data_IF_879914168690
#
_entry.id   IF_879914168690
#
_cell.length_a   1.000
_cell.length_b   1.000
_cell.length_c   1.000
_cell.angle_alpha   90.00
_cell.angle_beta   90.00
_cell.angle_gamma   90.00
#
_symmetry.space_group_name_H-M   'P 1'
#
loop_
_entity.id
_entity.type
_entity.pdbx_description
1 polymer ?
#
# COMPACT_ATOMS: atom_id res chain seq x y z
N UNK A 1 5.01 -7.63 -17.13
CA UNK A 1 5.13 -7.57 -15.55
C UNK A 1 3.33 -6.86 -15.18
N UNK A 2 2.36 -7.67 -14.65
CA UNK A 2 1.10 -7.63 -14.33
C UNK A 2 0.51 -7.34 -12.65
N UNK A 3 1.33 -6.99 -12.08
CA UNK A 3 1.01 -7.36 -10.61
C UNK A 3 2.58 -7.30 -9.89
N UNK A 4 2.19 -6.56 -9.12
CA UNK A 4 3.51 -6.70 -7.51
C UNK A 4 2.86 -6.28 -6.43
N UNK A 5 3.43 -7.60 -5.26
CA UNK A 5 2.96 -7.41 -4.07
C UNK A 5 4.31 -7.25 -3.19
N UNK A 6 4.34 -5.95 -2.70
CA UNK A 6 5.50 -6.14 -1.68
C UNK A 6 5.39 -5.66 -0.39
N UNK A 7 6.12 -5.65 0.75
CA UNK A 7 5.68 -4.92 2.14
C UNK A 7 6.23 -3.65 2.14
N UNK A 8 5.28 -3.05 2.70
CA UNK A 8 5.43 -1.05 3.16
C UNK A 8 7.15 -1.13 3.10
N UNK A 9 7.60 -1.79 4.10
CA UNK A 9 9.22 -1.28 4.47
C UNK A 9 10.20 -1.45 3.54
N UNK A 10 9.71 -2.79 2.54
CA UNK A 10 10.46 -2.45 1.24
C UNK A 10 10.00 -2.02 0.19
N UNK A 11 9.24 -1.70 0.05
CA UNK A 11 8.80 -0.61 -1.22
C UNK A 11 9.12 0.77 -0.65
N UNK A 12 9.03 1.31 0.50
CA UNK A 12 9.98 2.73 1.04
C UNK A 12 11.65 2.55 0.39
N UNK A 13 12.05 1.05 0.33
CA UNK A 13 13.60 1.30 -0.21
C UNK A 13 13.75 1.22 -1.53
N UNK A 14 12.83 1.80 -2.46
CA UNK A 14 12.79 1.75 -3.88
C UNK A 14 12.38 2.87 -4.13
N UNK A 15 14.16 3.69 -4.69
CA UNK A 15 14.24 5.17 -4.29
C UNK A 15 13.61 5.70 -6.16
N UNK A 16 13.43 4.69 -7.23
CA UNK A 16 13.32 4.74 -8.63
C UNK A 16 11.92 4.15 -8.89
N UNK A 17 11.39 4.58 -9.58
CA UNK A 17 10.13 3.35 -9.91
C UNK A 17 10.65 2.44 -10.86
N UNK A 18 10.75 0.98 -10.69
CA UNK A 18 11.30 -0.18 -11.54
C UNK A 18 11.17 0.02 -13.24
N UNK A 19 11.63 -0.58 -14.09
CA UNK A 19 10.89 -0.16 -15.13
C UNK A 19 9.92 -0.95 -15.74
N UNK A 20 9.99 -2.29 -15.03
CA UNK A 20 9.09 -3.53 -14.91
C UNK A 20 7.48 -2.81 -14.58
N UNK A 21 7.29 -2.07 -13.84
CA UNK A 21 6.30 -1.26 -12.48
C UNK A 21 5.86 -0.57 -13.31
N UNK A 22 6.31 0.67 -14.64
CA UNK A 22 6.02 1.55 -14.78
C UNK A 22 4.28 1.05 -15.53
N UNK A 23 4.34 0.39 -16.14
CA UNK A 23 2.88 0.04 -16.65
C UNK A 23 1.77 -0.32 -15.52
N UNK A 24 1.94 -0.35 -14.71
CA UNK A 24 0.99 -0.38 -12.87
C UNK A 24 0.21 0.66 -13.22
N UNK A 25 -0.95 0.74 -13.11
CA UNK A 25 -1.92 1.57 -13.08
C UNK A 25 -2.90 1.47 -11.72
N UNK A 26 -3.12 0.70 -11.12
CA UNK A 26 -3.71 -0.03 -9.90
C UNK A 26 -2.83 -0.17 -9.26
N UNK A 27 -3.49 0.76 -7.51
CA UNK A 27 -2.52 0.10 -6.55
C UNK A 27 -3.84 0.07 -4.99
N UNK A 28 -3.25 -1.33 -4.41
CA UNK A 28 -3.61 -1.38 -3.37
C UNK A 28 -2.98 -1.53 -2.14
N UNK A 29 -3.76 -0.96 -0.67
CA UNK A 29 -2.73 -0.89 0.50
C UNK A 29 -3.63 -2.07 1.64
N UNK A 30 -3.04 -2.80 1.81
CA UNK A 30 -3.79 -3.99 2.78
C UNK A 30 -3.07 -4.47 4.09
N UNK A 31 -3.63 -5.20 4.99
CA UNK A 31 -2.58 -6.31 5.56
C UNK A 31 -2.92 -7.50 5.35
N UNK A 32 -2.61 -8.97 5.99
CA UNK A 32 -3.41 -9.89 5.76
C UNK A 32 -4.55 -10.12 4.91
N UNK A 33 -5.63 -9.40 5.80
CA UNK A 33 -6.81 -10.26 6.13
C UNK A 33 -7.95 -8.89 5.19
N UNK A 34 -7.71 -7.39 5.42
CA UNK A 34 -8.12 -6.40 5.12
C UNK A 34 -7.43 -5.53 4.07
N UNK A 35 -8.07 -5.26 2.53
CA UNK A 35 -7.94 -3.64 1.88
C UNK A 35 -8.23 -2.73 2.52
N UNK A 36 -7.20 -2.24 3.15
CA UNK A 36 -7.77 -0.56 3.31
C UNK A 36 -8.07 -0.05 2.30
N UNK A 37 -7.46 0.92 1.59
CA UNK A 37 -7.38 1.18 0.49
C UNK A 37 -7.16 1.05 -1.32
N UNK A 38 -8.06 0.98 -1.93
CA UNK A 38 -7.60 0.96 -3.76
C UNK A 38 -7.51 2.23 -4.54
N UNK A 39 -6.78 2.60 -5.41
CA UNK A 39 -7.36 3.74 -6.25
C UNK A 39 -6.20 3.28 -7.72
N UNK A 40 -6.28 4.32 -8.69
CA UNK A 40 -5.76 4.34 -9.71
C UNK A 40 -4.73 5.61 -9.91
N UNK A 41 -4.08 5.15 -10.56
CA UNK A 41 -3.29 6.45 -11.60
C UNK A 41 -2.70 6.06 -12.59
N UNK A 42 -2.37 6.39 -14.07
CA UNK A 42 -1.08 5.89 -14.69
C UNK A 42 -0.08 5.94 -14.53
N UNK A 43 1.04 5.89 -13.45
CA UNK A 43 2.18 5.47 -12.73
C UNK A 43 1.59 5.24 -11.16
N UNK A 44 1.20 3.98 -11.01
CA UNK A 44 0.68 3.75 -9.37
C UNK A 44 1.89 3.85 -7.91
N UNK A 45 2.62 3.49 -8.69
CA UNK A 45 4.03 3.67 -7.76
C UNK A 45 4.60 5.07 -7.32
N UNK A 46 4.34 6.12 -8.26
CA UNK A 46 4.22 7.36 -7.56
C UNK A 46 2.81 7.89 -7.28
N UNK A 47 2.13 7.84 -7.57
CA UNK A 47 0.94 7.81 -6.29
C UNK A 47 0.99 7.39 -4.52
N UNK A 48 1.49 6.02 -4.86
CA UNK A 48 1.86 5.48 -3.81
C UNK A 48 2.65 5.95 -2.79
N UNK A 49 3.76 6.32 -3.31
CA UNK A 49 4.62 8.04 -2.54
C UNK A 49 3.87 8.83 -2.48
N UNK A 50 3.04 9.21 -3.62
CA UNK A 50 2.11 10.88 -2.80
C UNK A 50 1.26 11.10 -1.56
N UNK A 51 0.56 9.55 -1.53
CA UNK A 51 -0.30 9.14 -0.32
C UNK A 51 0.61 9.29 1.09
N UNK A 52 2.00 8.11 0.81
CA UNK A 52 2.82 8.49 1.97
C UNK A 52 3.30 9.73 2.13
N UNK A 53 4.23 10.78 1.54
CA UNK A 53 4.68 12.00 1.65
C UNK A 53 2.77 12.70 1.88
N UNK A 54 1.85 12.90 1.50
CA UNK A 54 0.60 13.17 1.82
C UNK A 54 0.30 13.25 3.26
N UNK A 55 0.46 12.05 3.95
CA UNK A 55 0.02 11.23 5.03
C UNK A 55 0.83 12.24 6.05
N UNK A 56 2.37 12.39 6.09
CA UNK A 56 2.44 13.94 7.24
C UNK A 56 2.04 14.60 7.44
N UNK A 57 1.09 15.47 6.16
CA UNK A 57 0.17 16.67 6.46
C UNK A 57 -1.12 16.26 6.40
N UNK A 58 -1.32 15.22 6.44
CA UNK A 58 -2.81 14.85 6.99
C UNK A 58 -4.07 14.83 5.34
N UNK A 59 -2.95 14.90 4.13
CA UNK A 59 -4.29 15.12 3.11
C UNK A 59 -3.74 13.95 2.12
N UNK A 60 -3.20 12.96 2.96
CA UNK A 60 -3.99 11.45 2.72
C UNK A 60 -4.43 10.73 3.73
N UNK A 61 -5.90 10.23 3.71
CA UNK A 61 -6.65 8.99 4.97
C UNK A 61 -5.91 7.85 4.67
N UNK A 62 -5.34 7.34 3.97
CA UNK A 62 -4.38 6.10 4.33
C UNK A 62 -3.10 6.33 4.40
N UNK A 63 -2.59 7.39 3.82
CA UNK A 63 -0.86 7.73 4.10
C UNK A 63 -0.92 8.12 5.51
N UNK A 64 -1.62 8.80 6.01
CA UNK A 64 -1.99 9.23 7.54
C UNK A 64 -2.01 7.76 9.04
N UNK A 65 -3.15 6.94 8.09
CA UNK A 65 -3.39 6.02 8.71
C UNK A 65 -2.06 4.74 8.78
N UNK A 66 -1.37 4.77 7.52
CA UNK A 66 0.12 4.07 7.56
C UNK A 66 0.61 4.39 8.64
N UNK A 67 0.91 5.96 8.91
CA UNK A 67 1.96 6.29 9.89
C UNK A 67 1.39 6.94 10.85
N UNK A 68 0.41 6.51 11.57
CA UNK A 68 -0.38 6.32 12.74
C UNK A 68 -0.19 4.79 13.17
N UNK A 69 0.51 3.94 12.70
CA UNK A 69 0.05 2.65 12.85
C UNK A 69 1.61 2.27 13.18
N UNK A 70 2.35 2.41 12.68
CA UNK A 70 3.76 2.53 12.70
C UNK A 70 4.24 2.17 14.20
N UNK A 71 5.15 0.82 13.84
CA UNK A 71 5.79 0.28 13.53
C UNK A 71 4.78 -1.06 12.90
N UNK A 72 3.88 -1.11 13.13
CA UNK A 72 3.21 -2.35 12.33
C UNK A 72 2.91 -2.06 11.04
N UNK A 73 2.39 -1.24 10.65
CA UNK A 73 2.32 -0.93 9.21
C UNK A 73 3.01 -1.18 8.21
N UNK A 74 4.28 -1.28 8.81
CA UNK A 74 6.18 -2.06 7.99
C UNK A 74 5.57 -2.59 7.31
N UNK A 75 4.41 -4.06 7.75
CA UNK A 75 4.27 -5.11 7.32
C UNK A 75 2.91 -5.47 6.42
N UNK A 76 2.53 -4.03 6.07
CA UNK A 76 0.99 -3.72 5.37
C UNK A 76 1.87 -4.32 3.76
N UNK A 77 1.18 -4.87 3.10
CA UNK A 77 1.12 -4.91 1.82
C UNK A 77 0.64 -3.88 0.67
N UNK A 78 1.80 -3.27 -0.14
CA UNK A 78 1.47 -2.81 -1.58
C UNK A 78 1.27 -3.31 -2.80
N UNK A 79 0.04 -3.77 -3.00
CA UNK A 79 -0.10 -4.55 -4.24
C UNK A 79 0.11 -3.55 -5.75
N UNK A 80 0.62 -3.51 -6.78
CA UNK A 80 0.75 -2.85 -7.79
C UNK A 80 -0.21 -3.50 -8.86
N UNK A 81 -1.15 -3.29 -9.61
CA UNK A 81 -1.60 -3.87 -10.44
C UNK A 81 -1.46 -3.26 -11.63
N UNK A 82 -1.81 -4.12 -13.31
CA UNK A 82 -2.01 -3.41 -14.51
C UNK A 82 -3.46 -3.26 -14.63
N UNK A 83 -4.00 -2.52 -15.35
CA UNK A 83 -5.70 -2.86 -15.31
C UNK A 83 -5.34 -3.62 -16.88
N UNK A 84 -4.80 -3.96 -17.81
CA UNK A 84 -4.56 -5.10 -18.46
C UNK A 84 -4.29 -6.78 -18.23
N UNK A 85 -4.29 -6.44 -16.69
CA UNK A 85 -3.92 -8.03 -16.58
C UNK A 85 -5.21 -8.92 -16.58
N UNK A 86 -5.24 -10.10 -16.98
CA UNK A 86 -6.40 -10.86 -17.23
C UNK A 86 -7.65 -11.05 -16.50
N UNK A 87 -7.20 -10.46 -15.05
CA UNK A 87 -8.65 -10.68 -13.93
C UNK A 87 -9.30 -9.18 -14.75
N UNK A 88 -8.97 -8.02 -15.77
CA UNK A 88 -9.83 -6.98 -16.09
C UNK A 88 -10.63 -7.22 -17.41
N UNK A 89 -10.86 -8.88 -17.91
CA UNK A 89 -10.90 -8.38 -19.39
C UNK A 89 -12.32 -8.41 -19.63
N UNK A 90 -13.30 -9.02 -18.21
CA UNK A 90 -14.76 -8.70 -18.14
C UNK A 90 -15.56 -7.17 -18.10
N UNK A 91 -14.58 -6.19 -17.72
CA UNK A 91 -14.55 -4.72 -17.84
C UNK A 91 -14.37 -3.79 -18.87
N UNK A 92 -13.19 -5.20 -20.00
CA UNK A 92 -12.90 -4.34 -21.25
C UNK A 92 -11.38 -3.71 -21.10
N UNK A 93 -10.55 -3.86 -19.84
CA UNK A 93 -9.20 -3.45 -19.37
C UNK A 93 -9.27 -2.17 -18.98
N UNK A 94 -10.88 -1.18 -18.90
CA UNK A 94 -10.91 0.19 -18.52
C UNK A 94 -10.44 -0.13 -17.07
N UNK A 95 -9.88 1.28 -16.98
CA UNK A 95 -8.65 1.43 -15.56
C UNK A 95 -9.43 2.03 -14.85
N UNK A 96 -10.99 2.99 -14.37
CA UNK A 96 -12.33 3.23 -14.05
C UNK A 96 -13.02 2.16 -13.53
N UNK A 97 -13.43 1.12 -14.58
CA UNK A 97 -14.10 -0.17 -13.92
C UNK A 97 -13.21 -0.79 -13.53
N UNK A 98 -12.23 -1.08 -13.62
CA UNK A 98 -11.00 -1.97 -12.80
C UNK A 98 -10.72 -1.85 -11.03
N UNK A 99 -10.40 -0.11 -11.62
CA UNK A 99 -10.79 0.47 -9.80
C UNK A 99 -12.01 -0.04 -9.46
N UNK A 100 -13.24 0.37 -10.01
CA UNK A 100 -14.58 0.16 -9.67
C UNK A 100 -14.83 -1.63 -9.03
N UNK A 101 -14.08 -2.40 -9.82
CA UNK A 101 -14.23 -3.93 -9.68
C UNK A 101 -13.51 -3.91 -8.51
N UNK A 102 -12.20 -3.88 -8.10
CA UNK A 102 -11.54 -4.19 -6.70
C UNK A 102 -12.10 -3.39 -5.47
N UNK A 103 -12.73 -1.95 -5.87
CA UNK A 103 -13.55 -1.57 -4.64
C UNK A 103 -14.35 -2.31 -4.36
N UNK A 104 -15.53 -2.74 -5.45
CA UNK A 104 -16.92 -3.86 -5.29
C UNK A 104 -15.79 -5.01 -4.57
N UNK A 105 -15.03 -5.61 -5.08
CA UNK A 105 -14.55 -7.19 -4.81
C UNK A 105 -13.92 -6.83 -3.13
N UNK A 106 -13.34 -5.79 -3.25
CA UNK A 106 -12.79 -5.88 -1.60
C UNK A 106 -13.37 -5.41 -0.11
N UNK A 107 -14.43 -4.08 -0.73
CA UNK A 107 -14.94 -3.25 -0.28
C UNK A 107 -14.09 -2.31 0.78
N UNK A 108 -12.95 -1.74 0.73
CA UNK A 108 -11.69 -1.17 1.28
C UNK A 108 -12.30 0.04 2.39
N UNK A 109 -11.65 -0.17 3.19
CA UNK A 109 -11.84 1.00 4.83
C UNK A 109 -11.86 2.39 4.36
N UNK A 110 -10.98 2.54 3.62
CA UNK A 110 -11.36 4.43 2.69
C UNK A 110 -11.33 4.61 1.65
N UNK A 111 -11.92 3.83 0.72
CA UNK A 111 -12.75 4.07 -0.22
C UNK A 111 -14.26 4.59 -0.15
N UNK A 112 -14.54 5.92 0.34
CA UNK A 112 -16.22 6.05 0.55
C UNK A 112 -16.99 6.37 -0.59
N UNK A 113 -16.02 6.77 -2.23
CA UNK A 113 -16.65 6.77 -3.22
C UNK A 113 -16.51 5.68 -4.24
N UNK A 114 -17.86 5.13 -4.55
CA UNK A 114 -17.82 3.35 -5.17
C UNK A 114 -18.23 2.60 -4.32
N UNK A 115 -18.03 3.02 -2.84
CA UNK A 115 -18.30 1.57 -2.07
C UNK A 115 -19.35 1.74 -1.44
N UNK A 116 -20.36 0.53 -1.55
CA UNK A 116 -21.69 1.29 -0.45
C UNK A 116 -21.25 0.40 1.00
N UNK A 117 -20.55 -0.41 0.89
CA UNK A 117 -20.24 -0.96 2.75
C UNK A 117 -18.71 -1.44 2.79
N UNK A 118 -18.31 -0.03 3.27
CA UNK A 118 -16.66 0.05 3.70
C UNK A 118 -17.25 -0.79 4.84
N UNK A 119 -15.70 -1.90 4.82
CA UNK A 119 -15.84 -2.70 5.87
C UNK A 119 -14.70 -1.52 7.05
N UNK A 120 -15.45 -1.73 8.03
CA UNK A 120 -14.65 -1.08 9.72
C UNK A 120 -13.08 -0.87 9.47
N UNK A 121 -12.23 -0.24 10.10
CA UNK A 121 -10.89 -0.35 10.32
C UNK A 121 -11.01 -1.42 11.45
N UNK A 122 -10.37 -2.48 11.23
CA UNK A 122 -9.61 -3.49 12.29
C UNK A 122 -9.45 -3.01 13.56
N UNK A 123 -9.89 -3.31 14.91
CA UNK A 123 -10.13 -2.43 16.15
C UNK A 123 -8.36 -2.63 16.63
N UNK A 124 -7.58 -3.44 16.24
CA UNK A 124 -6.27 -3.44 16.55
C UNK A 124 -5.21 -2.01 15.96
N UNK A 125 -5.90 -1.48 15.19
CA UNK A 125 -5.12 -0.63 14.27
C UNK A 125 -6.11 1.05 14.81
N UNK A 126 -4.73 2.08 15.09
CA UNK A 126 -5.37 3.30 15.19
C UNK A 126 -5.96 3.76 14.39
N UNK A 127 -7.24 4.51 14.17
CA UNK A 127 -8.02 5.29 13.17
C UNK A 127 -6.99 6.60 12.69
N UNK A 128 -7.00 7.01 11.24
CA UNK A 128 -6.25 7.92 10.95
C UNK A 128 -6.40 9.11 11.48
N UNK A 129 -7.40 9.57 12.52
CA UNK A 129 -7.26 10.50 13.02
C UNK A 129 -7.08 10.74 14.31
N UNK A 130 -6.17 9.41 14.71
CA UNK A 130 -5.29 9.39 15.76
C UNK A 130 -4.47 10.19 15.99
N UNK A 131 -3.56 10.34 17.04
CA UNK A 131 -1.85 11.26 17.19
C UNK A 131 -0.79 10.63 16.35
N UNK A 132 0.12 11.30 16.03
CA UNK A 132 1.35 10.45 15.36
C UNK A 132 1.81 9.57 17.13
N UNK A 133 1.91 8.18 17.30
CA UNK A 133 2.39 7.62 17.98
C UNK A 133 4.27 8.38 18.36
N UNK A 134 4.73 8.53 17.64
CA UNK A 134 6.09 9.16 17.40
C UNK A 134 6.25 9.89 16.00
N UNK A 135 6.21 11.14 16.31
CA UNK A 135 6.60 12.68 15.36
C UNK A 135 7.93 12.32 14.74
N UNK A 136 7.99 11.07 13.76
CA UNK A 136 8.95 10.64 13.17
C UNK A 136 9.45 11.49 11.78
N UNK A 137 10.78 12.10 11.17
CA UNK A 137 10.69 12.43 10.18
C UNK A 137 11.12 11.44 9.05
N UNK A 138 10.94 11.46 7.90
CA UNK A 138 10.98 10.51 6.73
C UNK A 138 11.88 9.75 6.60
N UNK A 139 13.17 10.16 6.73
CA UNK A 139 14.21 9.72 6.66
C UNK A 139 14.65 8.88 8.07
N UNK A 140 14.06 9.11 9.10
CA UNK A 140 14.20 8.25 10.13
C UNK A 140 13.48 6.78 10.23
N UNK A 141 11.78 6.88 8.88
CA UNK A 141 11.41 5.88 8.99
C UNK A 141 11.86 4.65 7.97
N UNK A 142 12.53 5.35 7.31
CA UNK A 142 13.39 4.64 6.06
C UNK A 142 14.47 4.17 6.58
N UNK A 143 15.39 4.72 7.57
CA UNK A 143 16.50 3.98 8.46
C UNK A 143 15.50 2.65 9.26
N UNK A 144 14.52 3.07 9.50
CA UNK A 144 13.81 1.83 10.02
C UNK A 144 13.23 1.13 9.80
N UNK A 145 12.58 1.02 8.10
CA UNK A 145 12.31 -0.29 7.35
C UNK A 145 13.99 -0.63 7.25
N UNK A 146 14.60 -0.04 6.75
CA UNK A 146 16.18 -0.69 6.35
C UNK A 146 16.52 -1.40 7.78
N UNK A 147 16.57 -1.22 8.60
CA UNK A 147 16.65 -2.12 9.48
C UNK A 147 15.55 -3.17 9.85
N UNK A 148 14.63 -3.00 9.41
CA UNK A 148 13.74 -4.25 9.77
C UNK A 148 13.84 -4.95 8.74
N UNK A 149 14.25 -4.69 7.11
CA UNK A 149 14.36 -5.50 6.03
C UNK A 149 15.54 -6.22 6.35
N UNK A 150 17.09 -5.67 6.97
CA UNK A 150 18.24 -6.22 6.98
C UNK A 150 18.35 -7.36 7.95
N UNK A 151 17.02 -7.29 8.64
CA UNK A 151 17.21 -8.18 10.13
C UNK A 151 16.60 -9.40 9.45
N UNK A 152 15.20 -9.47 9.02
CA UNK A 152 14.52 -10.37 7.88
C UNK A 152 15.25 -10.93 7.09
N UNK A 153 16.09 -10.19 6.25
CA UNK A 153 16.96 -10.55 4.73
C UNK A 153 18.17 -11.22 5.56
N UNK A 154 18.84 -11.71 7.05
CA UNK A 154 19.85 -12.33 8.05
C UNK A 154 18.81 -13.56 8.22
N UNK A 155 17.60 -13.11 8.92
CA UNK A 155 17.06 -14.54 9.10
C UNK A 155 16.51 -15.37 8.19
N UNK A 156 16.41 -15.34 6.94
CA UNK A 156 15.76 -15.72 6.07
C UNK A 156 17.21 -16.53 5.62
N UNK A 157 18.61 -16.22 5.07
CA UNK A 157 19.81 -16.47 5.02
C UNK A 157 20.14 -17.60 5.50
N UNK A 158 19.80 -17.35 7.64
CA UNK A 158 20.00 -18.45 8.11
C UNK A 158 19.55 -19.57 8.19
N UNK A 159 18.15 -19.44 8.46
CA UNK A 159 17.17 -20.41 8.17
C UNK A 159 17.51 -21.27 6.76
N UNK A 160 17.79 -20.80 5.35
CA UNK A 160 18.13 -21.32 4.16
C UNK A 160 19.41 -22.17 4.17
N UNK A 161 20.56 -21.53 5.49
CA UNK A 161 21.80 -23.06 5.54
C UNK A 161 21.58 -24.20 7.31
N UNK A 162 20.39 -24.18 7.09
CA UNK A 162 19.94 -25.45 8.41
C UNK A 162 19.09 -26.54 7.56
#
# INVERSE_FOLDING_TARGET
>A
MNHIATSLKRFLLVEQCPADWKGLDLYLFRDQDVVFYVGQSHLAFARVWEHLLSGFKGHSIVGRFVWCNWPQSMNFTIELLSSRAEQFNEVGNDLNASERLLIQHFTPCFNISQNSLPIPIPPHYLPPNAPFRRRRSLNMLLHEAERAVKAEDTKLWMDTLE
#
